data_IF_196892708107
#
_entry.id   IF_196892708107
#
_cell.length_a   1.000
_cell.length_b   1.000
_cell.length_c   1.000
_cell.angle_alpha   90.00
_cell.angle_beta   90.00
_cell.angle_gamma   90.00
#
_symmetry.space_group_name_H-M   'P 1'
#
loop_
_entity.id
_entity.type
_entity.pdbx_description
1 polymer ?
#
# COMPACT_ATOMS: atom_id res chain seq x y z
N UNK A 1 -17.51 7.18 -4.28
CA UNK A 1 -17.79 5.55 -4.61
C UNK A 1 -16.95 5.20 -3.20
N UNK A 2 -17.95 4.55 -2.10
CA UNK A 2 -16.69 2.96 -1.29
C UNK A 2 -17.26 1.51 -1.95
N UNK A 3 -15.76 1.29 -2.07
CA UNK A 3 -16.00 0.13 -2.40
C UNK A 3 -15.29 -0.96 -1.55
N UNK A 4 -15.88 -1.84 -0.75
CA UNK A 4 -15.36 -2.84 0.04
C UNK A 4 -15.41 -4.25 -0.22
N UNK A 5 -13.83 -4.84 -0.17
CA UNK A 5 -13.75 -6.18 -0.42
C UNK A 5 -12.97 -6.97 0.78
N UNK A 6 -13.29 -8.47 0.77
CA UNK A 6 -12.84 -9.09 1.74
C UNK A 6 -11.26 -9.38 0.96
N UNK A 7 -10.27 -10.14 1.70
CA UNK A 7 -9.20 -10.88 1.07
C UNK A 7 -8.75 -11.52 2.52
N UNK A 8 -8.59 -12.99 2.16
CA UNK A 8 -8.07 -14.24 3.06
C UNK A 8 -6.62 -14.67 2.64
N UNK A 9 -5.35 -14.82 3.50
CA UNK A 9 -3.82 -14.96 3.13
C UNK A 9 -4.27 -16.17 1.55
N UNK A 10 -3.78 -16.16 0.90
CA UNK A 10 -3.23 -17.32 -0.39
C UNK A 10 -1.87 -17.23 -0.28
N UNK A 11 -1.15 -18.42 -0.72
CA UNK A 11 -0.24 -19.05 -1.31
C UNK A 11 -0.25 -18.55 -3.14
N UNK A 12 -0.37 -17.14 -3.44
CA UNK A 12 -0.69 -16.65 -4.55
C UNK A 12 -0.92 -14.83 -4.14
N UNK A 13 -0.53 -14.49 -5.42
CA UNK A 13 -1.11 -13.00 -6.00
C UNK A 13 -2.80 -12.94 -6.23
N UNK A 14 -3.21 -12.18 -6.18
CA UNK A 14 -4.75 -12.11 -6.61
C UNK A 14 -4.50 -10.81 -6.67
N UNK A 15 -5.55 -10.54 -8.29
CA UNK A 15 -6.01 -9.34 -8.62
C UNK A 15 -7.68 -9.25 -8.88
N UNK A 16 -7.97 -8.20 -8.87
CA UNK A 16 -9.72 -7.42 -8.05
C UNK A 16 -9.73 -6.41 -9.73
N UNK A 17 -10.72 -6.47 -9.60
CA UNK A 17 -11.24 -5.47 -11.18
C UNK A 17 -12.86 -4.81 -10.44
N UNK A 18 -12.48 -3.31 -10.35
CA UNK A 18 -14.05 -2.65 -10.26
C UNK A 18 -14.22 -1.67 -10.93
N UNK A 19 -15.18 -1.17 -11.10
CA UNK A 19 -15.52 0.34 -11.81
C UNK A 19 -16.33 1.06 -10.94
N UNK A 20 -15.94 2.32 -11.10
CA UNK A 20 -15.73 3.49 -10.05
C UNK A 20 -16.02 4.77 -11.43
N UNK A 21 -18.07 4.63 -11.35
CA UNK A 21 -18.95 5.37 -12.55
C UNK A 21 -18.21 5.33 -13.97
N UNK A 22 -17.75 3.64 -14.43
CA UNK A 22 -17.53 3.59 -15.56
C UNK A 22 -15.79 3.74 -16.18
N UNK A 23 -14.67 3.72 -14.82
CA UNK A 23 -13.45 3.80 -14.95
C UNK A 23 -12.85 2.75 -14.27
N UNK A 24 -12.16 2.17 -14.55
CA UNK A 24 -11.12 0.70 -14.06
C UNK A 24 -10.83 0.90 -13.37
N UNK A 25 -11.19 0.39 -11.95
CA UNK A 25 -9.95 0.34 -10.64
C UNK A 25 -9.25 -1.16 -10.76
N UNK A 26 -8.33 -1.36 -10.58
CA UNK A 26 -7.71 -2.76 -10.51
C UNK A 26 -6.61 -2.62 -9.33
N UNK A 27 -6.91 -3.41 -8.49
CA UNK A 27 -6.42 -3.94 -7.30
C UNK A 27 -5.56 -5.31 -6.86
N UNK A 28 -4.13 -5.30 -6.80
CA UNK A 28 -3.27 -6.14 -6.77
C UNK A 28 -3.15 -6.47 -5.39
N UNK A 29 -3.00 -7.97 -5.00
CA UNK A 29 -2.97 -8.50 -3.62
C UNK A 29 -1.64 -9.51 -3.34
N UNK A 30 -1.21 -9.21 -3.12
CA UNK A 30 0.31 -10.42 -2.66
C UNK A 30 -0.29 -11.21 -2.15
N UNK A 31 0.47 -12.51 -2.42
CA UNK A 31 0.08 -13.79 -1.39
C UNK A 31 0.83 -13.34 0.19
N UNK A 32 -0.29 -14.06 0.90
CA UNK A 32 -0.29 -14.37 2.08
C UNK A 32 -0.60 -13.04 3.42
N UNK A 33 -1.25 -12.10 2.12
CA UNK A 33 -1.34 -10.65 2.91
C UNK A 33 -2.64 -11.14 3.15
N UNK A 34 -3.72 -10.42 4.25
CA UNK A 34 -4.63 -10.66 4.59
C UNK A 34 -5.22 -9.45 5.04
N UNK A 35 -6.56 -9.50 5.37
CA UNK A 35 -7.67 -8.01 6.21
C UNK A 35 -8.42 -8.68 7.19
N UNK A 36 -8.37 -8.21 8.00
CA UNK A 36 -9.06 -8.53 8.92
C UNK A 36 -10.70 -8.14 9.08
N UNK A 37 -11.00 -7.55 8.43
CA UNK A 37 -12.30 -7.04 8.05
C UNK A 37 -12.36 -6.16 5.88
N UNK A 38 -13.41 -6.21 5.81
CA UNK A 38 -13.26 -5.70 4.38
C UNK A 38 -12.35 -4.70 4.40
N UNK A 39 -11.27 -4.06 3.04
CA UNK A 39 -10.78 -3.07 3.16
C UNK A 39 -11.40 -2.23 2.43
N UNK A 40 -11.39 -0.84 2.83
CA UNK A 40 -12.26 0.19 1.86
C UNK A 40 -11.21 1.01 0.90
N UNK A 41 -12.07 1.09 -0.31
CA UNK A 41 -11.66 2.01 -1.59
C UNK A 41 -11.91 3.19 -1.64
N UNK A 42 -11.86 4.18 -1.35
CA UNK A 42 -12.46 5.92 -1.33
C UNK A 42 -12.22 5.87 -3.08
N UNK A 43 -12.91 6.19 -4.08
CA UNK A 43 -12.85 6.49 -5.63
C UNK A 43 -13.69 6.97 -5.85
N UNK A 44 -13.69 8.68 -6.67
CA UNK A 44 -14.19 10.05 -6.79
C UNK A 44 -15.04 9.42 -8.36
N UNK A 45 -14.48 8.62 -9.30
CA UNK A 45 -14.85 7.89 -10.38
C UNK A 45 -13.26 8.00 -11.19
N UNK A 46 -12.99 8.61 -10.89
CA UNK A 46 -10.87 8.10 -11.31
C UNK A 46 -10.55 6.76 -11.35
N UNK A 47 -9.81 6.21 -12.95
CA UNK A 47 -9.25 4.93 -12.67
C UNK A 47 -8.07 4.57 -12.17
N UNK A 48 -7.84 4.11 -11.51
CA UNK A 48 -7.10 3.62 -10.16
C UNK A 48 -6.22 2.43 -10.53
N UNK A 49 -5.23 2.28 -9.69
CA UNK A 49 -4.49 1.37 -9.68
C UNK A 49 -4.08 1.06 -7.63
N UNK A 50 -4.55 0.31 -7.31
CA UNK A 50 -4.40 -0.84 -5.83
C UNK A 50 -3.13 -1.51 -6.15
N UNK A 51 -2.03 -1.63 -5.80
CA UNK A 51 -1.06 -2.49 -4.73
C UNK A 51 -0.53 -2.57 -3.81
N UNK A 52 -1.23 -3.63 -2.93
CA UNK A 52 -0.39 -4.49 -1.97
C UNK A 52 0.29 -5.64 -1.70
N UNK A 53 1.95 -5.27 -1.40
CA UNK A 53 2.92 -6.45 -1.37
C UNK A 53 2.37 -7.43 -0.70
N UNK A 54 3.35 -8.91 -0.83
CA UNK A 54 3.13 -9.95 -0.12
C UNK A 54 3.10 -9.78 1.56
N UNK A 55 2.38 -10.63 2.32
CA UNK A 55 2.45 -11.06 3.76
C UNK A 55 2.04 -9.48 4.26
N UNK A 56 1.68 -9.10 3.86
CA UNK A 56 0.65 -7.87 4.79
C UNK A 56 -0.26 -7.91 5.88
N UNK A 57 -0.33 -6.95 7.04
CA UNK A 57 -1.45 -7.22 7.96
C UNK A 57 -2.32 -5.70 7.14
N UNK A 58 -3.56 -5.94 7.11
CA UNK A 58 -4.54 -5.17 6.99
C UNK A 58 -5.32 -5.26 8.23
N UNK A 59 -5.24 -4.43 9.39
CA UNK A 59 -6.50 -3.94 9.91
C UNK A 59 -7.93 -3.74 9.59
N UNK A 60 -8.74 -3.46 10.12
CA UNK A 60 -10.22 -2.89 10.34
C UNK A 60 -9.96 -1.52 10.04
N UNK A 61 -11.29 -0.92 9.26
CA UNK A 61 -11.37 0.72 9.31
C UNK A 61 -10.40 1.09 8.15
N UNK A 62 -9.62 0.50 7.38
CA UNK A 62 -8.50 1.17 6.83
C UNK A 62 -8.66 1.58 5.22
N UNK A 63 -8.76 3.05 5.14
CA UNK A 63 -9.21 3.45 3.79
C UNK A 63 -7.93 3.92 2.89
N UNK A 64 -8.47 3.17 1.83
CA UNK A 64 -7.34 3.50 0.77
C UNK A 64 -8.12 4.55 -0.10
N UNK A 65 -7.68 5.97 -0.19
CA UNK A 65 -7.87 6.73 -1.45
C UNK A 65 -7.76 6.66 -2.70
N UNK A 66 -8.19 6.88 -3.90
CA UNK A 66 -7.94 7.09 -4.77
C UNK A 66 -8.51 8.31 -5.71
N UNK A 67 -8.01 9.20 -6.00
CA UNK A 67 -8.49 10.45 -6.87
C UNK A 67 -9.05 11.46 -5.75
N UNK A 68 -10.05 12.22 -6.49
CA UNK A 68 -10.90 13.33 -5.21
C UNK A 68 -10.24 14.55 -5.48
N UNK A 69 -8.54 14.62 -5.88
CA UNK A 69 -8.21 16.21 -5.76
C UNK A 69 -8.95 17.32 -6.73
N UNK A 70 -8.71 18.19 -5.86
CA UNK A 70 -9.10 19.60 -7.03
C UNK A 70 -7.93 20.22 -6.88
N UNK A 71 -7.87 21.27 -8.05
CA UNK A 71 -6.99 22.13 -8.07
C UNK A 71 -6.92 23.30 -7.05
N UNK A 72 -5.51 23.52 -6.36
CA UNK A 72 -5.84 24.86 -5.52
C UNK A 72 -5.00 25.53 -5.40
N UNK A 73 -4.42 25.84 -6.71
CA UNK A 73 -3.50 27.41 -6.89
C UNK A 73 -4.53 27.74 -8.01
N UNK A 74 -5.84 27.91 -7.91
CA UNK A 74 -6.73 29.08 -8.56
C UNK A 74 -7.80 29.44 -7.23
N UNK A 75 -8.68 30.77 -7.99
CA UNK A 75 -8.78 31.49 -7.36
C UNK A 75 -10.42 30.08 -6.69
N UNK A 76 -10.69 29.41 -6.97
CA UNK A 76 -11.68 28.28 -7.02
C UNK A 76 -11.32 26.83 -6.93
N UNK A 77 -11.50 25.97 -5.99
CA UNK A 77 -11.46 24.27 -5.60
C UNK A 77 -12.82 24.20 -6.50
N UNK A 78 -13.78 24.89 -6.98
CA UNK A 78 -14.87 23.69 -7.47
C UNK A 78 -14.64 23.88 -8.27
N UNK A 79 -15.06 22.37 -9.08
CA UNK A 79 -14.86 22.06 -10.38
C UNK A 79 -16.11 22.68 -11.07
N UNK A 80 -15.94 23.42 -11.85
CA UNK A 80 -16.49 24.32 -12.83
C UNK A 80 -17.64 23.33 -13.70
N UNK A 81 -16.95 22.29 -14.20
CA UNK A 81 -17.95 21.77 -15.11
C UNK A 81 -18.86 21.01 -14.35
N UNK A 82 -19.49 20.98 -13.08
CA UNK A 82 -20.39 20.60 -11.99
C UNK A 82 -21.76 22.10 -12.28
N UNK A 83 -21.22 23.56 -12.66
CA UNK A 83 -22.23 24.11 -12.67
C UNK A 83 -22.89 24.18 -14.23
N UNK A 84 -22.29 23.34 -15.76
CA UNK A 84 -22.42 23.21 -16.81
C UNK A 84 -24.19 23.36 -17.10
N UNK A 85 -24.77 23.18 -16.38
CA UNK A 85 -26.76 23.02 -16.23
C UNK A 85 -27.05 24.78 -16.42
N UNK A 86 -26.41 25.41 -15.16
CA UNK A 86 -26.94 26.90 -15.17
C UNK A 86 -25.57 27.54 -16.16
N UNK A 87 -23.98 27.41 -16.05
CA UNK A 87 -23.41 28.38 -17.36
C UNK A 87 -22.54 27.32 -18.00
N UNK A 88 -23.15 26.97 -19.28
CA UNK A 88 -22.88 26.08 -20.29
C UNK A 88 -21.29 26.42 -20.70
N UNK A 89 -21.11 27.49 -20.35
CA UNK A 89 -19.38 27.77 -21.18
C UNK A 89 -18.30 27.12 -20.03
N UNK A 90 -18.94 27.23 -18.69
CA UNK A 90 -18.25 25.89 -18.08
C UNK A 90 -18.40 24.66 -18.42
N UNK A 91 -19.14 23.73 -19.07
CA UNK A 91 -18.72 22.41 -19.45
C UNK A 91 -17.22 22.33 -20.48
N UNK A 92 -17.25 21.06 -19.88
CA UNK A 92 -15.78 20.93 -20.06
C UNK A 92 -15.49 19.46 -19.63
N UNK A 93 -14.05 18.65 -19.36
CA UNK A 93 -13.57 17.29 -18.35
C UNK A 93 -13.78 17.67 -17.04
N UNK A 94 -13.89 16.65 -16.24
CA UNK A 94 -13.60 16.58 -14.79
C UNK A 94 -12.12 17.11 -14.69
N UNK A 95 -12.57 18.06 -13.78
CA UNK A 95 -11.25 19.17 -13.27
C UNK A 95 -10.73 18.49 -11.66
N UNK A 96 -11.19 16.91 -11.37
CA UNK A 96 -10.48 16.16 -10.28
C UNK A 96 -9.97 15.17 -10.76
N UNK A 97 -8.71 14.97 -10.02
CA UNK A 97 -7.79 14.19 -10.37
C UNK A 97 -7.36 13.29 -9.42
N UNK A 98 -6.19 12.21 -9.71
CA UNK A 98 -6.18 11.32 -8.99
C UNK A 98 -4.36 11.96 -8.97
N UNK A 99 -3.69 11.48 -7.71
CA UNK A 99 -1.95 11.56 -7.68
C UNK A 99 -1.14 10.36 -8.29
N UNK A 100 -1.94 9.37 -8.79
CA UNK A 100 -1.76 8.19 -9.12
C UNK A 100 -1.76 7.43 -8.65
N UNK A 101 -1.20 5.57 -8.96
CA UNK A 101 -1.39 4.65 -7.82
C UNK A 101 -1.05 4.68 -6.59
N UNK A 102 -1.75 4.11 -5.77
CA UNK A 102 -1.14 3.49 -4.41
C UNK A 102 -0.53 2.17 -4.05
N UNK A 103 0.76 2.65 -4.05
CA UNK A 103 1.65 1.17 -3.85
C UNK A 103 1.89 0.92 -2.60
N UNK A 104 1.93 -0.20 -1.89
CA UNK A 104 1.74 -0.53 -0.08
C UNK A 104 3.05 -1.85 -0.80
N UNK A 105 3.99 -1.92 -0.04
CA UNK A 105 5.40 -3.01 -0.02
C UNK A 105 4.92 -4.16 0.35
N UNK A 106 5.87 -4.69 0.64
CA UNK A 106 5.63 -6.70 1.82
C UNK A 106 6.03 -6.32 2.75
N UNK A 107 5.40 -6.95 3.68
CA UNK A 107 5.35 -6.96 5.02
C UNK A 107 4.52 -6.05 5.58
N UNK A 108 4.18 -4.90 5.12
CA UNK A 108 3.66 -3.82 5.95
C UNK A 108 2.43 -4.49 6.82
N UNK A 109 2.26 -3.76 8.15
CA UNK A 109 1.77 -3.55 8.96
C UNK A 109 0.58 -2.32 8.52
N UNK A 110 -0.46 -2.57 8.92
CA UNK A 110 -1.53 -1.07 9.04
C UNK A 110 -2.42 -1.43 10.05
N UNK A 111 -2.39 -0.64 10.91
CA UNK A 111 -3.25 -0.55 11.90
C UNK A 111 -4.97 0.10 11.80
N UNK A 112 -5.70 -0.35 12.76
CA UNK A 112 -7.00 -0.24 12.24
C UNK A 112 -7.17 1.47 12.25
N UNK A 113 -8.14 2.17 11.10
CA UNK A 113 -8.41 3.08 11.05
C UNK A 113 -7.40 3.72 9.82
N UNK A 114 -6.67 3.48 9.77
CA UNK A 114 -5.54 4.24 8.99
C UNK A 114 -5.69 4.67 7.98
N UNK A 115 -5.64 5.63 7.04
CA UNK A 115 -6.22 6.29 5.32
C UNK A 115 -4.79 6.75 4.51
N UNK A 116 -4.81 6.23 3.42
CA UNK A 116 -3.37 5.86 2.37
C UNK A 116 -3.95 6.89 1.56
N UNK A 117 -3.34 8.19 1.29
CA UNK A 117 -4.02 8.71 0.41
C UNK A 117 -3.10 8.51 -0.84
N UNK A 118 -4.49 8.84 -1.58
CA UNK A 118 -3.93 9.03 -3.44
C UNK A 118 -2.49 9.38 -3.71
N UNK A 119 -1.70 8.15 -4.75
CA UNK A 119 -0.34 8.72 -4.79
C UNK A 119 0.84 8.31 -3.97
N UNK A 120 0.67 8.06 -2.68
CA UNK A 120 1.32 7.33 -1.76
C UNK A 120 2.18 5.95 -2.17
N UNK A 121 3.10 6.20 -2.03
CA UNK A 121 3.97 4.33 -1.59
C UNK A 121 4.39 4.66 -0.28
N UNK A 122 4.27 3.44 0.22
CA UNK A 122 4.83 3.10 1.37
C UNK A 122 5.78 1.99 1.26
N UNK A 123 6.68 1.85 2.07
CA UNK A 123 8.04 1.19 1.64
C UNK A 123 7.97 -0.38 1.78
N UNK A 124 8.66 -1.62 1.67
CA UNK A 124 8.83 -2.65 2.53
C UNK A 124 8.85 -2.67 3.76
N UNK A 125 8.15 -3.22 4.73
CA UNK A 125 8.27 -3.62 6.09
C UNK A 125 8.03 -1.93 6.78
N UNK A 126 6.98 -1.28 6.38
CA UNK A 126 6.62 -0.35 7.30
C UNK A 126 5.33 -0.79 7.93
N UNK A 127 5.07 0.15 9.16
CA UNK A 127 4.34 0.19 10.26
C UNK A 127 3.26 1.53 10.54
N UNK A 128 1.87 1.00 9.71
CA UNK A 128 1.02 2.06 9.90
C UNK A 128 0.38 1.86 11.14
N UNK A 129 0.64 3.14 12.22
CA UNK A 129 -0.11 3.28 13.24
C UNK A 129 -1.43 3.60 13.01
N UNK A 130 -2.49 3.20 14.35
CA UNK A 130 -3.87 3.24 14.49
C UNK A 130 -4.42 4.30 13.77
N UNK A 131 -5.71 4.26 13.05
CA UNK A 131 -5.87 6.09 12.61
C UNK A 131 -4.88 7.04 11.85
N UNK A 132 -3.97 6.42 11.31
CA UNK A 132 -2.71 7.86 10.80
C UNK A 132 -3.39 8.02 9.54
N UNK A 133 -2.99 9.31 9.09
CA UNK A 133 -3.31 9.62 7.74
C UNK A 133 -1.82 9.95 6.63
N UNK A 134 -1.90 8.85 6.22
CA UNK A 134 -0.20 8.63 5.17
C UNK A 134 -0.98 9.77 4.10
N UNK A 135 -0.19 10.71 3.78
CA UNK A 135 -0.44 11.91 2.72
C UNK A 135 1.05 11.76 2.09
N UNK A 136 1.83 11.37 2.61
CA UNK A 136 3.38 11.32 1.68
C UNK A 136 4.01 9.99 1.73
N UNK A 137 5.09 9.62 0.98
CA UNK A 137 5.70 8.48 0.53
C UNK A 137 6.01 8.36 2.12
N UNK A 138 6.27 6.70 2.50
CA UNK A 138 6.62 6.10 4.10
C UNK A 138 8.31 5.38 3.64
N UNK A 139 9.25 5.47 4.17
CA UNK A 139 10.42 4.78 3.78
C UNK A 139 10.13 3.35 4.28
N UNK A 140 11.21 2.36 3.84
CA UNK A 140 10.76 1.23 4.14
C UNK A 140 11.63 1.02 5.56
N UNK A 141 11.07 -0.03 6.00
CA UNK A 141 10.82 -0.37 7.68
C UNK A 141 10.52 0.85 8.63
N UNK A 142 10.33 2.01 8.55
CA UNK A 142 9.88 2.98 8.95
C UNK A 142 8.31 2.52 9.73
N UNK A 143 8.46 2.99 11.06
CA UNK A 143 6.98 3.34 11.83
C UNK A 143 6.23 4.63 11.91
N UNK A 144 5.26 4.75 11.21
CA UNK A 144 4.61 6.30 11.37
C UNK A 144 3.53 6.20 11.71
N UNK A 145 3.07 7.40 12.67
CA UNK A 145 1.88 7.36 13.13
C UNK A 145 1.31 8.90 13.30
N UNK A 146 -0.22 9.19 13.73
CA UNK A 146 -0.70 10.77 13.27
C UNK A 146 -1.50 11.16 12.04
N UNK A 147 -1.68 12.25 12.46
CA UNK A 147 -2.57 12.89 11.37
C UNK A 147 -2.30 14.23 11.49
N UNK A 148 -1.46 14.92 10.31
CA UNK A 148 -0.64 14.03 9.29
C UNK A 148 0.00 12.76 9.79
N UNK A 149 0.38 12.02 9.06
CA UNK A 149 1.46 10.75 9.87
C UNK A 149 3.04 11.06 9.85
N UNK A 150 3.49 11.11 10.67
CA UNK A 150 4.69 11.19 10.81
C UNK A 150 5.77 9.97 10.77
N UNK A 151 7.18 10.29 10.62
CA UNK A 151 7.80 9.00 11.34
C UNK A 151 8.44 9.22 12.43
N UNK A 152 7.73 8.12 13.53
CA UNK A 152 8.19 8.19 15.28
C UNK A 152 9.34 7.67 15.28
N UNK A 153 9.93 6.49 14.20
CA UNK A 153 11.66 5.60 14.73
C UNK A 153 11.27 4.58 13.48
N UNK A 154 12.43 4.21 12.97
CA UNK A 154 12.77 2.90 12.16
C UNK A 154 12.44 2.06 13.21
N UNK A 155 12.23 0.64 12.58
CA UNK A 155 12.02 -1.01 13.07
C UNK A 155 13.14 -1.36 13.61
N UNK A 156 14.32 -1.45 12.43
CA UNK A 156 16.01 -1.63 12.44
C UNK A 156 16.39 -1.07 12.38
N UNK A 157 18.07 -1.47 12.53
CA UNK A 157 19.08 -0.98 12.54
C UNK A 157 19.12 -0.79 10.69
N UNK A 158 19.81 0.35 10.21
CA UNK A 158 20.20 0.57 8.80
C UNK A 158 20.68 -0.33 8.00
N UNK A 159 21.71 -1.03 8.57
CA UNK A 159 22.35 -2.31 8.14
C UNK A 159 21.38 -3.67 8.27
N UNK A 160 20.76 -3.72 8.69
CA UNK A 160 19.70 -4.37 8.57
C UNK A 160 18.83 -4.53 7.70
N UNK A 161 18.23 -2.68 7.55
CA UNK A 161 17.11 -2.84 6.67
C UNK A 161 17.61 -3.26 5.27
N UNK A 162 19.08 -2.77 4.96
CA UNK A 162 19.50 -2.98 3.49
C UNK A 162 19.62 -4.26 3.38
N UNK A 163 19.98 -4.96 4.19
CA UNK A 163 20.19 -6.52 3.95
C UNK A 163 19.06 -6.98 3.50
N UNK A 164 18.12 -6.97 4.74
CA UNK A 164 16.76 -7.39 4.62
C UNK A 164 15.78 -6.80 2.93
N UNK A 165 15.95 -5.67 2.52
CA UNK A 165 15.71 -5.23 1.29
C UNK A 165 16.82 -5.87 0.42
N UNK A 166 18.01 -6.09 0.25
CA UNK A 166 19.05 -6.91 -0.50
C UNK A 166 18.59 -8.26 -0.66
N UNK A 167 18.20 -8.87 0.11
CA UNK A 167 17.59 -10.28 0.34
C UNK A 167 15.77 -10.80 -0.31
N UNK A 168 15.03 -9.40 0.25
CA UNK A 168 13.85 -9.98 -0.50
C UNK A 168 13.00 -10.87 -0.31
N UNK A 169 13.30 -11.63 0.75
CA UNK A 169 12.77 -13.08 1.75
C UNK A 169 11.45 -12.96 1.21
N UNK A 170 10.49 -12.20 1.32
CA UNK A 170 9.08 -12.04 0.42
C UNK A 170 8.78 -12.67 -0.89
N UNK A 171 10.25 -12.37 -1.59
CA UNK A 171 10.01 -12.96 -3.56
C UNK A 171 10.69 -14.60 -3.51
N UNK A 172 10.99 -14.94 -2.67
CA UNK A 172 11.83 -16.04 -2.75
C UNK A 172 10.57 -17.50 -3.19
N UNK A 173 10.98 -18.59 -3.23
CA UNK A 173 10.46 -20.16 -3.33
C UNK A 173 9.69 -20.08 -1.74
N UNK A 174 8.94 -20.68 -1.99
CA UNK A 174 7.88 -20.57 -0.89
C UNK A 174 8.50 -21.82 0.48
N UNK A 175 9.40 -22.49 -0.28
CA UNK A 175 10.22 -24.38 0.21
C UNK A 175 11.14 -23.34 1.10
N UNK A 176 12.24 -22.36 0.55
CA UNK A 176 13.34 -21.90 1.06
C UNK A 176 12.72 -20.83 2.51
N UNK A 177 11.30 -19.68 2.10
CA UNK A 177 10.72 -19.31 2.99
C UNK A 177 10.35 -20.44 4.79
N UNK A 178 10.17 -21.54 4.33
CA UNK A 178 9.74 -22.35 5.59
C UNK A 178 10.81 -22.85 5.73
N UNK A 179 12.28 -22.98 5.26
CA UNK A 179 13.37 -23.63 5.91
C UNK A 179 13.87 -22.50 6.75
N UNK A 180 13.74 -21.01 6.53
CA UNK A 180 14.35 -20.11 7.18
C UNK A 180 13.32 -19.58 7.92
N UNK A 181 11.84 -20.12 8.36
CA UNK A 181 10.68 -19.53 9.12
C UNK A 181 11.01 -18.48 10.10
N UNK A 182 11.73 -19.90 10.84
CA UNK A 182 12.10 -19.31 12.43
C UNK A 182 12.74 -18.41 12.53
N UNK A 183 13.74 -18.13 11.59
CA UNK A 183 14.94 -16.54 11.46
C UNK A 183 14.01 -15.56 10.63
N UNK A 184 13.10 -15.52 10.17
CA UNK A 184 12.17 -14.73 9.21
C UNK A 184 11.29 -13.82 10.35
N UNK A 185 10.66 -14.99 10.84
CA UNK A 185 8.87 -14.84 12.03
C UNK A 185 9.17 -14.75 13.19
N UNK A 186 10.52 -15.10 13.66
CA UNK A 186 11.36 -15.01 14.96
C UNK A 186 12.00 -13.84 15.02
N UNK A 187 12.24 -12.69 13.90
CA UNK A 187 12.76 -11.49 14.03
C UNK A 187 14.26 -11.73 14.13
N UNK A 188 15.10 -12.63 13.74
CA UNK A 188 16.83 -12.61 14.47
C UNK A 188 17.48 -12.64 13.31
N UNK A 189 17.51 -11.32 12.92
CA UNK A 189 18.06 -10.66 11.13
C UNK A 189 19.62 -11.40 11.18
N UNK A 190 20.55 -11.54 12.13
CA UNK A 190 21.87 -11.80 12.33
C UNK A 190 21.19 -13.68 12.11
N UNK A 191 20.73 -14.29 12.30
CA UNK A 191 20.85 -15.64 12.57
C UNK A 191 20.45 -16.20 10.75
N UNK A 192 19.26 -15.15 10.57
CA UNK A 192 18.66 -14.81 8.80
C UNK A 192 20.15 -14.59 8.03
N UNK A 193 21.01 -13.65 8.24
CA UNK A 193 22.09 -13.18 7.56
C UNK A 193 23.37 -14.45 7.43
N UNK A 194 23.49 -14.99 9.09
CA UNK A 194 24.23 -16.33 8.98
C UNK A 194 23.78 -17.13 7.45
N UNK A 195 22.75 -17.35 8.16
CA UNK A 195 21.94 -18.56 7.45
C UNK A 195 22.15 -18.46 5.72
N UNK A 196 21.79 -17.72 4.96
CA UNK A 196 21.60 -17.39 3.66
C UNK A 196 22.76 -17.25 3.37
N UNK A 197 24.11 -16.71 4.02
CA UNK A 197 25.28 -16.79 3.87
C UNK A 197 26.03 -18.47 3.28
N UNK A 198 25.16 -19.03 4.31
CA UNK A 198 25.96 -20.42 4.45
C UNK A 198 25.22 -21.68 3.40
N UNK A 199 23.99 -20.48 2.30
CA UNK A 199 23.73 -21.53 1.65
C UNK A 199 24.99 -21.19 0.25
N UNK A 200 25.52 -22.82 -0.33
CA UNK A 200 26.37 -22.65 -1.69
C UNK A 200 25.43 -22.22 -2.47
N UNK A 201 26.31 -21.23 -3.01
CA UNK A 201 25.73 -20.30 -4.35
C UNK A 201 24.54 -20.86 -5.38
N UNK A 202 23.20 -21.07 -5.30
CA UNK A 202 22.41 -21.71 -6.18
C UNK A 202 22.42 -20.49 -7.38
N UNK A 203 23.53 -20.87 -8.00
CA UNK A 203 23.97 -20.43 -9.60
C UNK A 203 22.35 -19.35 -9.98
N UNK A 204 22.46 -18.09 -10.39
CA UNK A 204 21.67 -17.67 -11.17
C UNK A 204 21.46 -18.43 -12.56
N UNK A 205 20.65 -19.27 -12.44
CA UNK A 205 19.90 -20.29 -13.66
C UNK A 205 18.59 -19.37 -13.91
#
# INVERSE_FOLDING_TARGET
>A
MYIAFNHKAKDRDTAYSFSANGNPCLVFVGAFTYFSAPLEIVSYGESGRIEIGRFCSVADGVHIYFGGMHAMDGVSTYPAEMLAEWMPELAGPNSTFSKGPVIIGNDVWIGEGASILSGVTVGDGAVIGARAVVSRDIPPYSVVAGNPAHIVRKRLPDADVDFLLSIRWWSWPSDKIRKLAHHIFGGDVEALRLAVSSEPNASLK
#
